data_IF_616582379002
#
_entry.id   IF_616582379002
#
_cell.length_a   1.000
_cell.length_b   1.000
_cell.length_c   1.000
_cell.angle_alpha   90.00
_cell.angle_beta   90.00
_cell.angle_gamma   90.00
#
_symmetry.space_group_name_H-M   'P 1'
#
loop_
_entity.id
_entity.type
_entity.pdbx_description
1 polymer ?
#
# COMPACT_ATOMS: atom_id res chain seq x y z
N UNK A 1 35.71 -1.71 36.88
CA UNK A 1 34.81 -1.40 37.58
C UNK A 1 33.65 -1.73 36.16
N UNK A 2 32.36 -2.50 36.15
CA UNK A 2 32.13 -2.46 35.25
C UNK A 2 30.71 -1.24 35.37
N UNK A 3 30.93 -0.89 33.94
CA UNK A 3 30.11 0.60 33.60
C UNK A 3 28.96 0.33 33.71
N UNK A 4 28.20 0.65 34.79
CA UNK A 4 26.41 0.81 34.93
C UNK A 4 25.76 1.73 33.58
N UNK A 5 25.69 1.14 32.31
CA UNK A 5 24.76 2.23 31.58
C UNK A 5 23.87 2.48 31.95
N UNK A 6 23.07 3.60 32.04
CA UNK A 6 21.91 3.41 32.39
C UNK A 6 20.85 3.43 31.24
N UNK A 7 20.47 2.39 30.71
CA UNK A 7 19.62 2.68 29.77
C UNK A 7 18.39 3.55 30.10
N UNK A 8 17.98 4.42 29.49
CA UNK A 8 16.44 5.19 29.78
C UNK A 8 15.50 4.63 29.00
N UNK A 9 14.63 3.54 29.88
CA UNK A 9 13.79 2.97 29.35
C UNK A 9 12.61 4.22 29.56
N UNK A 10 12.38 4.28 28.66
CA UNK A 10 10.91 5.00 28.79
C UNK A 10 9.71 4.45 29.45
N UNK A 11 9.13 5.47 30.34
CA UNK A 11 8.36 5.56 31.09
C UNK A 11 7.40 4.27 30.52
N UNK A 12 7.35 2.75 31.04
CA UNK A 12 6.11 1.66 30.74
C UNK A 12 5.37 2.68 32.35
N UNK A 13 4.59 3.36 31.74
CA UNK A 13 3.32 3.96 33.23
C UNK A 13 2.49 4.69 31.85
N UNK A 14 1.18 4.25 31.88
CA UNK A 14 -0.06 5.40 32.39
C UNK A 14 -0.24 6.53 31.77
N UNK A 15 0.62 7.28 29.93
CA UNK A 15 -0.36 8.49 29.73
C UNK A 15 -1.05 7.96 29.20
N UNK A 16 -2.70 8.48 29.79
CA UNK A 16 -3.89 8.55 28.81
C UNK A 16 -3.34 9.65 27.40
N UNK A 17 -3.08 9.11 26.29
CA UNK A 17 -3.03 9.47 24.90
C UNK A 17 -4.12 10.93 25.19
N UNK A 18 -3.95 12.33 25.02
CA UNK A 18 -5.06 12.80 24.29
C UNK A 18 -5.72 12.86 22.91
N UNK A 19 -6.43 13.73 23.10
CA UNK A 19 -7.32 13.71 21.48
C UNK A 19 -6.84 14.42 21.02
N UNK A 20 -5.36 16.12 21.49
CA UNK A 20 -4.98 16.28 20.78
C UNK A 20 -3.63 15.62 19.88
N UNK A 21 -3.05 14.72 20.56
CA UNK A 21 -2.46 14.23 20.29
C UNK A 21 -2.58 13.11 18.68
N UNK A 22 -3.95 12.70 19.29
CA UNK A 22 -4.45 11.55 18.10
C UNK A 22 -4.85 12.64 17.00
N UNK A 23 -5.30 14.13 17.32
CA UNK A 23 -5.36 14.88 16.09
C UNK A 23 -3.91 15.10 15.10
N UNK A 24 -3.25 15.55 16.54
CA UNK A 24 -1.71 15.41 15.73
C UNK A 24 -1.01 14.55 14.77
N UNK A 25 -1.61 13.57 15.18
CA UNK A 25 -0.71 12.11 14.45
C UNK A 25 -1.98 12.14 13.23
N UNK A 26 -3.47 12.60 13.19
CA UNK A 26 -4.11 12.47 12.36
C UNK A 26 -3.34 13.74 11.33
N UNK A 27 -2.83 14.63 11.37
CA UNK A 27 -2.08 15.81 10.71
C UNK A 27 -1.20 15.26 9.77
N UNK A 28 -0.21 14.06 11.05
CA UNK A 28 1.32 13.87 10.28
C UNK A 28 0.80 13.02 9.26
N UNK A 29 -0.38 11.98 9.66
CA UNK A 29 -0.21 10.93 8.83
C UNK A 29 -1.07 11.20 7.74
N UNK A 30 -1.76 12.45 7.55
CA UNK A 30 -2.47 12.94 6.11
C UNK A 30 -1.47 13.99 5.77
N UNK A 31 -0.41 14.84 6.23
CA UNK A 31 0.62 15.42 5.05
C UNK A 31 1.85 14.53 4.53
N UNK A 32 2.27 13.57 5.18
CA UNK A 32 2.76 12.35 4.98
C UNK A 32 2.40 11.63 3.75
N UNK A 33 0.88 11.20 3.90
CA UNK A 33 0.08 10.68 2.91
C UNK A 33 -0.07 11.82 1.02
N UNK A 34 -0.05 13.09 1.62
CA UNK A 34 -0.46 13.83 1.01
C UNK A 34 0.32 13.73 -0.92
N UNK A 35 -0.01 13.59 -1.75
CA UNK A 35 0.88 13.67 -3.18
C UNK A 35 1.25 14.88 -3.30
N UNK A 36 2.52 15.30 -3.28
CA UNK A 36 2.89 16.53 -3.53
C UNK A 36 3.05 16.81 -5.02
N UNK A 37 3.10 16.02 -5.65
CA UNK A 37 3.83 15.70 -7.27
C UNK A 37 3.12 16.90 -8.03
N UNK A 38 2.17 17.81 -7.73
CA UNK A 38 1.27 18.90 -8.32
C UNK A 38 1.93 20.56 -7.67
N UNK A 39 2.73 20.92 -7.87
CA UNK A 39 3.19 22.45 -7.39
C UNK A 39 2.18 22.85 -6.21
N UNK A 40 2.30 23.35 -5.48
CA UNK A 40 0.97 23.80 -4.83
C UNK A 40 -0.42 23.48 -4.39
N UNK A 41 -0.89 21.90 -4.86
CA UNK A 41 -2.07 22.02 -5.24
C UNK A 41 -2.49 20.79 -3.62
N UNK A 42 -3.12 21.14 -3.22
CA UNK A 42 -3.52 20.55 -2.04
C UNK A 42 -4.67 19.15 -1.93
N UNK A 43 -4.09 17.81 -2.03
CA UNK A 43 -5.41 16.92 -2.83
C UNK A 43 -5.45 16.16 -1.71
N UNK A 44 -7.22 15.58 -1.71
CA UNK A 44 -8.06 15.28 -0.44
C UNK A 44 -7.16 13.69 0.15
N UNK A 45 -7.41 13.01 1.02
CA UNK A 45 -7.04 11.93 0.96
C UNK A 45 -8.32 10.97 2.11
N UNK A 46 -8.03 9.29 1.72
CA UNK A 46 -8.98 8.53 2.43
C UNK A 46 -9.16 8.73 3.75
N UNK A 47 -10.02 8.77 4.20
CA UNK A 47 -10.70 8.96 5.61
C UNK A 47 -10.06 7.65 6.30
N UNK A 48 -10.77 6.35 5.30
CA UNK A 48 -10.37 5.17 6.04
C UNK A 48 -8.67 4.42 6.08
N UNK A 49 -8.95 5.05 5.06
CA UNK A 49 -6.91 4.80 4.96
C UNK A 49 -5.59 5.82 6.25
N UNK A 50 -6.51 6.88 6.76
CA UNK A 50 -6.06 7.51 7.52
C UNK A 50 -6.30 7.55 8.64
N UNK A 51 -7.53 6.52 9.35
CA UNK A 51 -8.00 5.88 10.08
C UNK A 51 -6.49 4.61 9.99
N UNK A 52 -6.49 3.85 9.29
CA UNK A 52 -6.00 2.70 9.34
C UNK A 52 -4.57 3.18 9.57
N UNK A 53 -4.04 3.86 8.93
CA UNK A 53 -2.39 4.58 9.23
C UNK A 53 -2.57 5.66 11.20
N UNK A 54 -3.55 5.80 11.23
CA UNK A 54 -3.48 6.93 12.36
C UNK A 54 -3.36 5.67 13.79
N UNK A 55 -4.48 4.47 13.64
CA UNK A 55 -4.68 3.25 14.76
C UNK A 55 -3.41 2.47 14.55
N UNK A 56 -2.53 2.16 13.32
CA UNK A 56 -1.43 1.23 13.43
C UNK A 56 0.01 2.34 14.31
N UNK A 57 -0.04 3.81 14.10
CA UNK A 57 0.55 4.05 15.21
C UNK A 57 0.48 3.88 16.48
N UNK A 58 -0.91 4.65 16.51
CA UNK A 58 -1.46 4.72 18.30
C UNK A 58 -2.52 4.14 18.67
N UNK A 59 -2.15 2.03 18.87
CA UNK A 59 -3.59 1.54 18.81
C UNK A 59 -3.96 2.00 20.07
N UNK A 60 -3.42 1.83 20.98
CA UNK A 60 -4.17 2.02 22.44
C UNK A 60 -4.62 3.40 22.85
N UNK A 61 -4.27 4.34 22.37
CA UNK A 61 -5.00 5.57 22.19
C UNK A 61 -6.32 5.68 21.04
N UNK A 62 -6.21 5.55 19.74
CA UNK A 62 -7.57 5.01 19.15
C UNK A 62 -8.32 4.17 19.72
N UNK A 63 -8.26 3.17 20.48
CA UNK A 63 -9.05 2.13 21.03
C UNK A 63 -9.48 3.17 22.28
N UNK A 64 -9.01 3.94 23.30
CA UNK A 64 -9.33 4.55 24.60
C UNK A 64 -10.50 5.75 23.90
N UNK A 65 -9.32 6.41 23.09
CA UNK A 65 -10.74 7.90 22.18
C UNK A 65 -11.79 7.53 21.52
N UNK A 66 -11.54 6.64 20.55
CA UNK A 66 -11.94 6.83 19.28
C UNK A 66 -12.73 5.42 19.62
N UNK A 67 -12.44 4.17 19.52
CA UNK A 67 -13.37 2.81 20.04
C UNK A 67 -14.40 2.80 20.84
N UNK A 68 -13.61 3.02 21.95
CA UNK A 68 -14.32 2.74 23.37
C UNK A 68 -14.84 4.15 24.48
N UNK A 69 -14.10 5.36 23.47
CA UNK A 69 -13.70 6.88 23.98
C UNK A 69 -15.20 7.48 23.19
N UNK A 70 -15.63 9.25 23.88
CA UNK A 70 -16.31 9.62 23.53
C UNK A 70 -16.63 9.91 22.25
N UNK A 71 -16.05 9.15 21.25
CA UNK A 71 -16.56 9.46 19.63
C UNK A 71 -16.64 8.15 19.54
N UNK A 72 -17.20 7.00 20.13
CA UNK A 72 -17.69 6.09 19.60
C UNK A 72 -18.23 5.01 18.53
N UNK A 73 -16.53 4.97 17.79
CA UNK A 73 -16.02 4.49 16.74
C UNK A 73 -16.46 5.63 15.10
N UNK A 74 -16.55 6.85 15.81
CA UNK A 74 -17.37 7.54 14.99
C UNK A 74 -15.94 8.68 14.54
N UNK A 75 -14.79 8.33 14.02
CA UNK A 75 -13.77 8.44 13.07
C UNK A 75 -13.74 10.02 12.32
N UNK A 76 -15.24 10.03 11.51
CA UNK A 76 -15.04 11.48 10.88
C UNK A 76 -15.65 12.28 11.58
N UNK A 77 -15.78 12.37 12.47
CA UNK A 77 -16.55 13.33 13.24
C UNK A 77 -15.43 13.63 14.08
N UNK A 78 -14.60 12.99 14.70
CA UNK A 78 -13.46 13.16 15.51
C UNK A 78 -12.98 13.90 14.69
N UNK A 79 -12.44 13.77 13.37
CA UNK A 79 -11.49 14.60 12.04
C UNK A 79 -12.28 15.81 11.77
N UNK A 80 -13.51 16.00 12.13
CA UNK A 80 -14.17 17.14 11.57
C UNK A 80 -14.35 18.20 12.91
N UNK A 81 -14.72 17.59 13.85
CA UNK A 81 -14.95 18.62 14.98
C UNK A 81 -13.33 18.55 16.25
N UNK A 82 -12.51 18.01 16.42
CA UNK A 82 -11.35 17.60 16.66
C UNK A 82 -9.76 17.79 16.06
N UNK A 83 -9.97 17.46 14.63
CA UNK A 83 -8.70 17.35 13.91
C UNK A 83 -8.41 18.04 13.25
N UNK A 84 -9.48 19.17 12.63
CA UNK A 84 -9.37 20.18 11.95
C UNK A 84 -9.96 20.07 10.48
N UNK A 85 -10.59 18.79 9.63
CA UNK A 85 -10.58 18.31 8.30
C UNK A 85 -12.17 18.55 7.80
N UNK A 86 -11.95 18.49 6.96
CA UNK A 86 -13.52 17.97 6.41
C UNK A 86 -13.48 17.25 5.48
N UNK A 87 -14.46 15.75 6.15
CA UNK A 87 -14.48 14.60 5.47
C UNK A 87 -15.86 14.70 4.10
N UNK A 88 -15.63 14.44 3.24
CA UNK A 88 -17.07 14.93 1.94
C UNK A 88 -16.82 13.44 0.87
N UNK A 89 -18.16 13.05 -0.05
CA UNK A 89 -18.14 12.20 -0.67
C UNK A 89 -18.00 13.87 -1.75
N UNK A 90 -17.49 12.98 -3.09
CA UNK A 90 -17.50 13.04 -4.57
C UNK A 90 -19.06 13.05 -5.00
N UNK A 91 -19.42 14.24 -5.61
CA UNK A 91 -21.05 14.18 -5.84
C UNK A 91 -20.70 14.25 -7.52
N UNK A 92 -21.86 13.60 -8.23
CA UNK A 92 -21.72 12.91 -9.47
C UNK A 92 -20.96 14.74 -10.43
N UNK A 93 -21.58 15.75 -10.04
CA UNK A 93 -21.40 16.36 -10.83
C UNK A 93 -19.60 16.60 -10.47
N UNK A 94 -18.79 16.81 -9.46
CA UNK A 94 -17.85 16.63 -9.52
C UNK A 94 -17.18 15.42 -10.22
N UNK A 95 -17.16 14.28 -10.78
CA UNK A 95 -16.80 13.23 -11.52
C UNK A 95 -17.40 14.06 -13.10
N UNK A 96 -18.10 14.93 -13.20
CA UNK A 96 -18.17 15.44 -14.95
C UNK A 96 -17.45 16.17 -15.38
N UNK A 97 -17.40 17.30 -13.99
CA UNK A 97 -16.24 18.35 -14.42
C UNK A 97 -14.33 17.63 -14.02
N UNK A 98 -14.04 16.90 -13.77
CA UNK A 98 -12.74 15.81 -13.22
C UNK A 98 -12.72 14.85 -13.71
N UNK A 99 -13.00 14.25 -15.01
CA UNK A 99 -13.22 13.11 -15.65
C UNK A 99 -12.21 11.75 -14.32
N UNK A 100 -10.79 12.05 -14.11
CA UNK A 100 -10.07 11.60 -13.62
C UNK A 100 -10.07 10.93 -12.66
N UNK A 101 -11.06 11.50 -11.59
CA UNK A 101 -11.35 11.08 -10.38
C UNK A 101 -11.97 9.82 -9.73
N UNK A 102 -12.63 9.46 -11.31
CA UNK A 102 -13.12 7.79 -11.43
C UNK A 102 -11.71 7.01 -11.44
N UNK A 103 -10.90 7.24 -11.61
CA UNK A 103 -9.41 6.28 -11.74
C UNK A 103 -9.48 5.85 -10.54
N UNK A 104 -9.25 6.91 -9.41
CA UNK A 104 -8.69 6.54 -7.89
C UNK A 104 -10.01 6.58 -6.91
N UNK A 105 -10.86 7.48 -7.20
CA UNK A 105 -11.76 7.53 -5.99
C UNK A 105 -12.92 7.29 -6.52
N UNK A 106 -13.53 5.76 -5.71
CA UNK A 106 -14.91 5.90 -6.04
C UNK A 106 -15.87 6.48 -4.86
N UNK A 107 -16.94 6.49 -6.06
CA UNK A 107 -18.35 7.42 -5.12
C UNK A 107 -18.55 7.46 -3.81
N UNK A 108 -18.53 6.10 -3.28
CA UNK A 108 -18.36 5.79 -2.06
C UNK A 108 -17.51 5.66 -0.78
N UNK A 109 -16.56 6.39 -1.47
CA UNK A 109 -15.01 6.50 -0.65
C UNK A 109 -15.57 7.87 0.06
N UNK A 110 -15.46 7.99 1.16
CA UNK A 110 -15.12 9.23 2.38
C UNK A 110 -13.54 10.05 1.97
N UNK A 111 -13.23 10.98 1.52
CA UNK A 111 -12.37 11.71 1.23
C UNK A 111 -12.41 12.75 2.40
N UNK A 112 -11.18 13.01 2.94
CA UNK A 112 -11.01 14.27 3.75
C UNK A 112 -10.12 15.31 3.53
N UNK A 113 -9.85 16.68 3.70
CA UNK A 113 -9.21 17.64 3.24
C UNK A 113 -9.38 18.67 4.65
N UNK A 114 -7.86 19.36 4.85
CA UNK A 114 -7.80 20.33 5.66
C UNK A 114 -9.20 21.04 5.55
N UNK A 115 -9.39 21.89 6.55
CA UNK A 115 -10.76 23.25 6.73
C UNK A 115 -10.28 24.37 5.74
N UNK A 116 -8.58 24.63 5.36
CA UNK A 116 -8.28 25.79 5.04
C UNK A 116 -8.00 25.64 3.14
N UNK A 117 -8.00 24.54 3.20
CA UNK A 117 -7.71 23.76 1.82
C UNK A 117 -9.12 24.05 1.11
N UNK A 118 -9.14 25.32 -0.41
CA UNK A 118 -10.27 25.21 -1.08
C UNK A 118 -11.02 24.09 -1.64
N UNK A 119 -12.48 23.92 -2.04
CA UNK A 119 -12.48 22.19 -2.35
C UNK A 119 -12.36 22.49 -4.03
N UNK A 120 -12.33 23.26 -4.73
CA UNK A 120 -11.79 23.14 -6.31
C UNK A 120 -10.54 22.89 -6.16
N UNK A 121 -9.66 23.48 -5.87
CA UNK A 121 -8.64 22.97 -5.63
C UNK A 121 -7.61 21.88 -5.37
N UNK A 122 -8.62 21.47 -4.37
CA UNK A 122 -8.56 19.68 -3.81
C UNK A 122 -9.33 18.92 -4.83
N UNK A 123 -9.96 19.45 -5.46
CA UNK A 123 -10.74 18.25 -6.66
C UNK A 123 -9.73 18.51 -8.00
N UNK A 124 -9.20 19.65 -8.64
CA UNK A 124 -8.03 19.63 -9.42
C UNK A 124 -7.03 18.70 -8.88
N UNK A 125 -6.81 19.10 -8.00
CA UNK A 125 -5.71 18.32 -6.99
C UNK A 125 -5.50 16.59 -7.38
N UNK A 126 -6.78 16.22 -6.88
CA UNK A 126 -6.55 14.83 -6.97
C UNK A 126 -7.30 14.76 -8.56
N UNK A 127 -8.03 15.52 -9.52
CA UNK A 127 -8.16 14.76 -10.97
C UNK A 127 -6.84 14.56 -11.64
N UNK A 128 -5.66 15.69 -11.12
CA UNK A 128 -4.36 15.46 -11.86
C UNK A 128 -3.62 14.35 -11.31
N UNK A 129 -4.10 14.06 -10.13
CA UNK A 129 -3.52 12.64 -9.79
C UNK A 129 -4.09 11.40 -10.07
N UNK A 130 -5.37 11.46 -10.74
CA UNK A 130 -6.08 10.63 -11.21
C UNK A 130 -5.48 10.06 -12.88
N UNK A 131 -5.10 11.38 -13.52
CA UNK A 131 -4.31 11.55 -14.51
C UNK A 131 -3.19 10.72 -14.45
N UNK A 132 -1.92 11.00 -13.32
CA UNK A 132 -0.97 10.93 -12.89
C UNK A 132 -0.67 9.22 -13.03
N UNK A 133 -1.71 9.04 -12.70
CA UNK A 133 -2.16 7.22 -11.90
C UNK A 133 -2.51 6.20 -12.99
N UNK A 134 -3.31 6.95 -14.44
CA UNK A 134 -3.41 6.32 -15.37
C UNK A 134 -2.51 6.40 -16.31
N UNK A 135 -1.88 7.67 -16.86
CA UNK A 135 -0.59 7.85 -17.70
C UNK A 135 1.00 7.02 -17.13
N UNK A 136 1.03 6.91 -15.90
CA UNK A 136 2.23 6.25 -15.60
C UNK A 136 2.22 4.90 -14.63
N UNK A 137 1.37 4.47 -14.12
CA UNK A 137 1.08 3.41 -13.36
C UNK A 137 -0.16 2.58 -13.98
N UNK A 138 -1.16 3.01 -14.19
CA UNK A 138 -2.24 2.19 -14.14
C UNK A 138 -2.24 1.25 -15.92
N UNK A 139 -0.90 1.62 -16.27
CA UNK A 139 -0.89 1.13 -17.96
C UNK A 139 -0.75 -0.75 -17.48
N UNK A 140 -1.59 -1.57 -18.33
CA UNK A 140 -1.24 -3.03 -18.03
C UNK A 140 0.13 -3.32 -17.93
N UNK A 141 1.20 -2.50 -18.73
CA UNK A 141 2.60 -3.27 -19.44
C UNK A 141 3.24 -2.54 -17.68
N UNK A 142 3.23 -1.39 -17.76
CA UNK A 142 4.01 -0.76 -16.22
C UNK A 142 3.45 -1.31 -14.93
N UNK A 143 2.28 -1.38 -14.81
CA UNK A 143 1.79 -2.25 -13.17
C UNK A 143 2.65 -3.60 -13.85
N UNK A 144 2.58 -4.43 -14.95
CA UNK A 144 3.02 -5.77 -14.62
C UNK A 144 4.32 -5.73 -14.46
N UNK A 145 5.31 -5.12 -15.15
CA UNK A 145 6.57 -4.55 -15.03
C UNK A 145 6.92 -4.06 -13.53
N UNK A 146 5.99 -3.03 -13.03
CA UNK A 146 6.44 -2.97 -11.62
C UNK A 146 6.03 -4.03 -10.29
N UNK A 147 4.99 -4.50 -10.71
CA UNK A 147 5.06 -5.95 -9.77
C UNK A 147 6.02 -7.22 -9.80
N UNK A 148 6.34 -7.20 -10.98
CA UNK A 148 7.98 -7.92 -10.92
C UNK A 148 9.23 -7.45 -10.65
N UNK A 149 9.27 -6.30 -10.64
CA UNK A 149 10.75 -5.41 -9.97
C UNK A 149 10.63 -5.63 -8.71
N UNK A 150 9.24 -5.18 -7.70
CA UNK A 150 8.75 -5.55 -6.51
C UNK A 150 9.26 -7.18 -6.11
N UNK A 151 8.49 -7.67 -6.82
CA UNK A 151 8.27 -9.10 -6.05
C UNK A 151 10.21 -9.74 -6.28
N UNK A 152 10.82 -9.24 -7.23
CA UNK A 152 12.60 -9.52 -7.21
C UNK A 152 12.83 -8.68 -6.10
N UNK A 153 13.02 -7.85 -5.58
CA UNK A 153 13.55 -6.96 -4.09
C UNK A 153 12.72 -7.32 -3.41
N UNK A 154 11.71 -7.85 -3.18
CA UNK A 154 11.57 -8.54 -1.33
C UNK A 154 12.23 -9.86 -1.73
N UNK A 155 12.15 -10.66 -2.83
CA UNK A 155 13.04 -12.36 -3.09
C UNK A 155 14.28 -11.78 -2.79
N UNK A 156 15.15 -10.02 -3.34
CA UNK A 156 16.49 -10.83 -3.01
C UNK A 156 16.78 -9.80 -1.72
N UNK A 157 16.27 -9.10 -0.71
CA UNK A 157 15.81 -9.31 0.36
C UNK A 157 15.74 -10.14 0.95
N UNK A 158 15.18 -10.79 0.64
CA UNK A 158 15.20 -12.65 1.73
C UNK A 158 15.87 -13.66 1.46
N UNK A 159 16.63 -13.45 0.74
CA UNK A 159 17.89 -14.27 0.06
C UNK A 159 19.19 -14.16 0.18
N UNK A 160 19.42 -12.79 0.46
CA UNK A 160 20.41 -12.02 1.00
C UNK A 160 21.05 -12.59 2.73
N UNK A 161 19.81 -13.15 3.31
CA UNK A 161 19.58 -13.55 4.76
C UNK A 161 19.90 -15.24 4.83
N UNK A 162 20.55 -15.83 4.05
CA UNK A 162 20.99 -17.40 3.88
C UNK A 162 22.50 -17.39 4.53
N UNK A 163 22.50 -18.22 5.22
CA UNK A 163 21.42 -19.14 5.87
C UNK A 163 20.98 -18.73 7.15
N UNK A 164 19.21 -17.96 6.63
CA UNK A 164 18.37 -17.67 8.10
C UNK A 164 18.94 -18.68 9.15
N UNK A 165 19.17 -17.90 10.26
CA UNK A 165 19.44 -18.44 11.55
C UNK A 165 18.14 -19.42 11.74
N UNK A 166 17.65 -20.56 12.48
CA UNK A 166 16.61 -21.06 12.74
C UNK A 166 15.72 -20.58 13.13
N UNK A 167 15.65 -19.64 13.94
CA UNK A 167 14.69 -18.80 14.84
C UNK A 167 14.42 -17.51 13.91
N UNK A 168 15.23 -17.24 12.42
CA UNK A 168 14.90 -16.14 11.36
C UNK A 168 13.81 -17.03 10.61
N UNK A 169 12.50 -16.40 11.19
CA UNK A 169 11.09 -16.67 10.20
C UNK A 169 11.38 -15.68 9.20
N UNK A 170 11.22 -16.12 7.97
CA UNK A 170 10.86 -15.00 7.22
C UNK A 170 10.10 -14.38 7.44
N UNK A 171 10.10 -13.01 7.04
CA UNK A 171 9.08 -12.09 7.75
C UNK A 171 7.84 -12.74 7.01
N UNK A 172 6.48 -12.59 7.80
CA UNK A 172 5.55 -13.32 7.23
C UNK A 172 4.60 -12.48 5.95
N UNK A 173 4.81 -11.40 5.85
CA UNK A 173 4.87 -10.03 5.05
C UNK A 173 5.34 -10.99 3.51
N UNK A 174 6.22 -11.88 3.44
CA UNK A 174 6.43 -11.86 2.15
C UNK A 174 6.72 -13.20 1.94
N UNK A 175 6.06 -13.95 2.32
CA UNK A 175 5.83 -15.93 2.24
C UNK A 175 5.20 -16.19 0.91
N UNK A 176 4.35 -15.45 0.77
CA UNK A 176 3.59 -16.04 -0.77
C UNK A 176 4.09 -15.51 -1.89
N UNK A 177 4.68 -14.45 -1.61
CA UNK A 177 5.37 -13.57 -3.01
C UNK A 177 7.16 -14.24 -3.16
N UNK A 178 7.14 -14.89 -1.95
CA UNK A 178 8.76 -15.91 -2.33
C UNK A 178 8.61 -17.54 -3.00
N UNK A 179 7.67 -17.56 -2.63
CA UNK A 179 7.06 -19.08 -2.68
C UNK A 179 6.64 -19.28 -3.93
N UNK A 180 5.60 -18.11 -4.58
CA UNK A 180 4.82 -17.72 -5.90
C UNK A 180 6.42 -17.35 -7.00
N UNK A 181 7.61 -16.86 -6.48
CA UNK A 181 8.81 -16.84 -7.16
C UNK A 181 9.53 -17.81 -7.79
N UNK A 182 9.84 -18.65 -6.46
CA UNK A 182 10.59 -19.97 -6.31
C UNK A 182 9.63 -21.36 -7.26
N UNK A 183 8.43 -21.04 -7.34
CA UNK A 183 7.25 -22.31 -8.44
C UNK A 183 7.41 -21.84 -9.86
N UNK A 184 7.46 -19.94 -10.22
CA UNK A 184 7.52 -19.44 -11.41
C UNK A 184 8.94 -19.30 -11.91
N UNK A 185 10.01 -19.97 -11.28
CA UNK A 185 11.45 -19.87 -11.58
C UNK A 185 12.28 -21.18 -11.45
N UNK A 186 11.41 -22.57 -11.53
CA UNK A 186 11.54 -23.43 -11.03
C UNK A 186 12.39 -24.44 -10.01
N UNK A 187 12.56 -23.28 -9.16
CA UNK A 187 13.09 -23.40 -7.94
C UNK A 187 12.68 -24.45 -6.97
N UNK A 188 11.37 -24.36 -6.86
CA UNK A 188 10.69 -25.42 -5.75
C UNK A 188 10.83 -26.48 -6.49
N UNK A 189 11.94 -27.72 -5.14
CA UNK A 189 11.57 -28.57 -5.23
C UNK A 189 10.63 -29.45 -4.96
N UNK A 190 10.13 -30.70 -6.16
CA UNK A 190 9.17 -31.08 -6.49
C UNK A 190 8.16 -30.82 -5.20
N UNK A 191 6.85 -30.49 -6.12
CA UNK A 191 5.46 -30.51 -5.50
C UNK A 191 4.17 -29.59 -5.49
N UNK A 192 5.02 -28.22 -5.62
CA UNK A 192 3.69 -27.78 -5.68
C UNK A 192 3.87 -26.25 -7.13
N UNK A 193 2.11 -26.63 -7.73
CA UNK A 193 1.88 -25.53 -8.20
C UNK A 193 1.30 -24.73 -8.25
N UNK A 194 1.29 -23.57 -8.73
CA UNK A 194 0.93 -22.07 -8.59
C UNK A 194 -0.88 -22.69 -8.81
N UNK A 195 -1.76 -22.31 -7.55
CA UNK A 195 -3.24 -21.94 -7.16
C UNK A 195 -3.65 -20.74 -7.22
N UNK A 196 -4.68 -20.07 -7.12
CA UNK A 196 -5.25 -19.30 -7.20
C UNK A 196 -5.31 -18.99 -5.84
N UNK A 197 -5.32 -19.63 -4.42
CA UNK A 197 -5.60 -18.81 -3.58
C UNK A 197 -3.84 -18.34 -3.41
N UNK A 198 -2.59 -19.30 -3.54
CA UNK A 198 -1.12 -18.73 -3.34
C UNK A 198 -1.02 -17.23 -4.25
N UNK A 199 -1.79 -17.21 -5.60
CA UNK A 199 -1.64 -15.86 -6.52
C UNK A 199 -2.20 -14.80 -5.42
N UNK A 200 -3.79 -15.24 -4.82
CA UNK A 200 -4.61 -14.12 -4.67
C UNK A 200 -3.45 -13.40 -3.17
N UNK A 201 -2.77 -14.62 -2.57
CA UNK A 201 -2.09 -14.08 -1.38
C UNK A 201 -1.00 -13.15 -1.04
N UNK A 202 0.41 -13.59 -2.92
CA UNK A 202 1.21 -13.15 -3.09
C UNK A 202 0.68 -11.43 -3.67
N UNK A 203 -0.35 -11.32 -4.21
CA UNK A 203 -1.12 -10.48 -4.68
C UNK A 203 -1.31 -9.20 -3.60
N UNK A 204 -2.23 -9.91 -2.78
CA UNK A 204 -2.36 -9.14 -1.34
C UNK A 204 -1.22 -8.57 -0.76
N UNK A 205 0.28 -9.07 -0.51
CA UNK A 205 1.38 -8.60 -0.20
C UNK A 205 1.92 -7.86 -0.91
N UNK A 206 1.81 -8.10 -1.93
CA UNK A 206 2.49 -7.14 -3.44
C UNK A 206 2.09 -5.88 -3.28
N UNK A 207 0.84 -5.66 -2.85
CA UNK A 207 0.17 -4.33 -3.01
C UNK A 207 0.61 -3.34 -1.41
N UNK A 208 0.59 -4.77 -0.38
CA UNK A 208 1.49 -3.76 0.69
C UNK A 208 2.59 -3.29 0.32
N UNK A 209 3.87 -3.99 -0.30
CA UNK A 209 5.25 -3.73 -0.69
C UNK A 209 5.24 -2.27 -1.63
N UNK A 210 4.38 -2.21 -3.16
CA UNK A 210 4.10 -1.05 -4.25
C UNK A 210 3.64 0.07 -3.32
N UNK A 211 2.04 0.04 -2.32
CA UNK A 211 2.17 1.27 -1.24
C UNK A 211 2.98 1.89 -0.67
N UNK A 212 3.62 1.15 0.04
CA UNK A 212 5.07 1.24 0.66
C UNK A 212 5.90 2.28 0.37
N UNK A 213 5.87 2.32 -0.89
CA UNK A 213 7.14 2.68 -1.75
C UNK A 213 6.47 4.22 -3.02
N UNK A 214 5.63 4.09 -3.01
CA UNK A 214 4.86 5.06 -3.84
C UNK A 214 3.53 6.06 -3.67
N UNK A 215 3.64 6.92 -3.25
CA UNK A 215 3.12 8.24 -3.07
C UNK A 215 1.73 8.78 -3.59
N UNK A 216 1.67 8.19 -5.15
CA UNK A 216 0.84 8.31 -5.64
C UNK A 216 -0.41 7.38 -5.65
N UNK A 217 0.45 5.77 -5.68
CA UNK A 217 -0.51 4.99 -5.48
C UNK A 217 -1.21 5.03 -3.82
N UNK A 218 -0.37 5.61 -3.32
CA UNK A 218 -1.74 5.54 -1.82
C UNK A 218 -2.94 6.28 -1.66
N UNK A 219 -3.24 7.05 -3.13
CA UNK A 219 -4.22 7.84 -3.59
C UNK A 219 -5.28 6.80 -4.17
N UNK A 220 -5.26 5.62 -4.83
CA UNK A 220 -6.12 4.51 -5.32
C UNK A 220 -6.45 3.90 -4.04
N UNK A 221 -7.70 3.63 -4.17
CA UNK A 221 -8.80 2.76 -3.71
C UNK A 221 -7.40 1.20 -3.53
N UNK A 222 -7.67 0.59 -2.54
CA UNK A 222 -6.67 -0.06 -1.81
C UNK A 222 -7.68 -1.47 -2.67
N UNK A 223 -8.56 -1.69 -2.72
CA UNK A 223 -9.72 -3.14 -3.42
C UNK A 223 -9.87 -2.83 -5.07
N UNK A 224 -9.34 -1.45 -5.34
CA UNK A 224 -9.16 -1.14 -7.23
C UNK A 224 -7.71 -2.23 -7.18
N UNK A 225 -6.65 -1.50 -6.70
CA UNK A 225 -5.22 -1.58 -6.99
C UNK A 225 -5.15 -3.60 -6.75
N UNK A 226 -5.24 -3.98 -5.36
CA UNK A 226 -5.67 -5.75 -5.19
C UNK A 226 -6.23 -6.11 -6.27
N UNK A 227 -7.43 -5.60 -7.13
CA UNK A 227 -7.99 -6.42 -8.24
C UNK A 227 -6.80 -6.41 -9.43
N UNK A 228 -6.79 -5.11 -9.97
CA UNK A 228 -5.85 -5.28 -11.26
C UNK A 228 -4.16 -5.87 -10.77
N UNK A 229 -3.84 -5.75 -9.45
CA UNK A 229 -2.44 -6.71 -9.26
C UNK A 229 -2.72 -8.18 -9.40
N UNK A 230 -3.86 -8.96 -8.58
CA UNK A 230 -4.54 -9.72 -8.90
C UNK A 230 -4.42 -10.69 -9.84
N UNK A 231 -5.18 -9.61 -10.90
CA UNK A 231 -5.74 -10.23 -12.36
C UNK A 231 -4.23 -10.04 -13.42
N UNK A 232 -3.14 -9.09 -12.52
CA UNK A 232 -1.88 -9.25 -13.27
C UNK A 232 -0.59 -10.71 -12.55
N UNK A 233 -1.03 -11.27 -11.69
CA UNK A 233 -0.19 -12.65 -10.93
C UNK A 233 -0.80 -13.50 -11.09
N UNK A 234 -2.25 -13.72 -12.14
CA UNK A 234 -2.77 -14.79 -11.90
C UNK A 234 -2.36 -14.94 -13.45
N UNK A 235 -2.22 -14.32 -14.14
CA UNK A 235 -1.56 -14.47 -15.66
C UNK A 235 -0.03 -14.82 -15.93
N UNK A 236 0.95 -14.30 -14.46
CA UNK A 236 1.89 -15.12 -14.61
C UNK A 236 2.43 -16.50 -14.64
N UNK A 237 2.91 -16.99 -15.68
CA UNK A 237 3.29 -18.35 -15.72
C UNK A 237 4.40 -19.27 -15.54
N UNK A 238 4.56 -20.23 -14.92
CA UNK A 238 5.78 -20.68 -14.92
C UNK A 238 6.90 -20.94 -15.81
N UNK A 239 8.00 -20.44 -15.79
CA UNK A 239 9.07 -20.93 -17.06
C UNK A 239 9.27 -22.43 -16.90
N UNK A 240 8.59 -22.79 -17.96
CA UNK A 240 8.98 -24.16 -18.53
C UNK A 240 10.11 -24.09 -18.82
N UNK A 241 10.94 -25.24 -18.00
CA UNK A 241 12.43 -25.82 -18.51
C UNK A 241 11.91 -26.65 -19.40
N UNK A 242 12.85 -26.08 -20.63
CA UNK A 242 12.74 -27.08 -21.61
C UNK A 242 13.50 -28.69 -20.89
N UNK A 243 12.52 -29.68 -21.35
CA UNK A 243 12.93 -31.07 -20.97
C UNK A 243 13.94 -31.52 -21.71
N UNK A 244 15.34 -32.03 -21.19
CA UNK A 244 16.41 -32.71 -21.83
C UNK A 244 16.21 -33.01 -23.34
N UNK A 245 15.27 -33.43 -23.70
CA UNK A 245 14.92 -33.55 -25.14
C UNK A 245 14.66 -32.74 -25.72
N UNK A 246 14.80 -31.73 -25.47
CA UNK A 246 14.49 -30.27 -26.85
C UNK A 246 15.74 -29.87 -27.33
N UNK A 247 17.02 -30.19 -27.14
CA UNK A 247 18.30 -29.85 -27.18
C UNK A 247 18.70 -30.01 -28.61
N UNK A 248 17.85 -30.64 -29.25
CA UNK A 248 18.01 -30.40 -30.89
C UNK A 248 17.59 -29.02 -31.97
N UNK A 249 16.32 -28.43 -30.90
CA UNK A 249 16.12 -27.27 -31.88
C UNK A 249 16.07 -26.14 -31.23
N UNK A 250 16.57 -24.85 -31.79
CA UNK A 250 16.43 -23.74 -31.13
C UNK A 250 17.29 -22.78 -31.19
N UNK A 251 18.92 -22.72 -31.74
CA UNK A 251 19.70 -21.18 -32.06
C UNK A 251 18.22 -20.81 -32.68
N UNK A 252 18.14 -19.23 -31.55
CA UNK A 252 17.16 -18.11 -31.69
C UNK A 252 16.28 -18.25 -31.27
N UNK A 253 16.19 -17.75 -30.25
CA UNK A 253 15.51 -16.45 -29.45
C UNK A 253 15.53 -15.85 -28.48
N UNK A 254 16.67 -14.88 -28.39
CA UNK A 254 16.59 -14.28 -26.68
C UNK A 254 16.16 -12.71 -27.17
N UNK A 255 14.98 -12.97 -26.72
CA UNK A 255 14.15 -11.15 -26.19
C UNK A 255 13.28 -11.71 -25.55
N UNK A 256 13.35 -11.32 -24.19
CA UNK A 256 11.94 -10.67 -23.10
C UNK A 256 12.39 -11.09 -21.71
N UNK A 257 13.62 -10.38 -21.10
CA UNK A 257 13.73 -9.51 -20.22
C UNK A 257 14.64 -8.76 -20.28
N UNK A 258 13.03 -7.75 -20.64
CA UNK A 258 13.51 -6.06 -20.94
C UNK A 258 12.76 -5.28 -20.04
#
# INVERSE_FOLDING_TARGET
MPQRVFVNLHPIDGCSLSEEELARAAHVAFAEARCHTIKGAHCSFSSARLQQIVKSRLPRGYEQIIDKGVWCRKWHLFLMERAGFVCFNYRECDYLKAEHLAVHIPPTELRCRLVEDHYEDVRQADNAIGLLLQAEFLQPDVLNATCKAETLSVATAAWRVIPPPRWYRVSYEASCIIRLLEILEGRAVLRYTVNDRLQRRAAAQLVQFILKDNRALKHLSVSKLRRLVTNIVISWKPVVCATPDDKHQVTAHISSFG
#
